data_IF_370477336307
#
_entry.id   IF_370477336307
#
_cell.length_a   1.000
_cell.length_b   1.000
_cell.length_c   1.000
_cell.angle_alpha   90.00
_cell.angle_beta   90.00
_cell.angle_gamma   90.00
#
_symmetry.space_group_name_H-M   'P 1'
#
loop_
_entity.id
_entity.type
_entity.pdbx_description
1 polymer ?
#
# COMPACT_ATOMS: atom_id res chain seq x y z
N UNK A 1 15.71 -11.45 -8.33
CA UNK A 1 14.84 -11.66 -8.03
C UNK A 1 13.80 -10.50 -8.34
N UNK A 2 12.59 -10.53 -8.87
CA UNK A 2 11.75 -9.56 -9.61
C UNK A 2 10.70 -9.47 -8.77
N UNK A 3 10.08 -8.56 -8.62
CA UNK A 3 9.08 -8.15 -7.82
C UNK A 3 7.61 -8.00 -8.93
N UNK A 4 6.58 -8.92 -8.28
CA UNK A 4 5.54 -8.88 -9.81
C UNK A 4 4.36 -7.63 -8.54
N UNK A 5 4.17 -6.53 -8.39
CA UNK A 5 2.88 -5.85 -7.60
C UNK A 5 1.55 -6.30 -7.58
N UNK A 6 0.82 -6.56 -7.08
CA UNK A 6 -0.50 -7.22 -6.69
C UNK A 6 -1.43 -6.29 -6.80
N UNK A 7 -1.31 -5.03 -7.00
CA UNK A 7 -1.79 -3.61 -7.11
C UNK A 7 -1.59 -2.00 -6.95
N UNK A 8 -2.61 -1.52 -6.09
CA UNK A 8 -1.91 -0.16 -5.91
C UNK A 8 -2.34 0.41 -4.66
N UNK A 9 -1.97 1.50 -4.13
CA UNK A 9 -2.70 1.89 -3.39
C UNK A 9 -3.03 3.64 -4.07
N UNK A 10 -4.20 3.59 -3.50
CA UNK A 10 -5.20 4.85 -4.08
C UNK A 10 -5.08 5.85 -2.60
N UNK A 11 -4.58 7.39 -2.66
CA UNK A 11 -5.03 8.12 -1.39
C UNK A 11 -5.50 9.69 -2.02
N UNK A 12 -5.70 10.35 -0.75
CA UNK A 12 -6.11 11.89 -1.59
C UNK A 12 -4.86 12.97 -1.17
N UNK A 13 -4.07 12.27 -0.33
CA UNK A 13 -2.08 12.40 -0.10
C UNK A 13 -1.44 13.23 -1.14
N UNK A 14 -1.85 13.94 -2.07
CA UNK A 14 -1.11 14.59 -3.42
C UNK A 14 0.27 14.77 -3.06
N UNK A 15 1.00 14.76 -2.08
CA UNK A 15 2.28 15.10 -1.96
C UNK A 15 2.96 14.61 -0.29
N UNK A 16 3.95 13.85 -0.71
CA UNK A 16 5.08 13.42 0.45
C UNK A 16 4.59 14.58 1.97
N UNK A 17 3.90 13.32 3.11
CA UNK A 17 4.04 14.12 4.11
C UNK A 17 4.75 13.83 5.40
N UNK A 18 5.39 14.94 5.89
CA UNK A 18 6.05 14.31 7.11
C UNK A 18 5.00 13.89 8.49
N UNK A 19 3.45 14.56 8.57
CA UNK A 19 3.15 14.44 9.90
C UNK A 19 1.53 14.65 9.14
N UNK A 20 0.45 14.78 10.36
CA UNK A 20 -0.99 14.81 9.89
C UNK A 20 -1.57 12.64 9.37
N UNK A 21 -0.96 12.03 9.94
CA UNK A 21 -1.61 10.52 9.33
C UNK A 21 -2.70 10.37 9.88
N UNK A 22 -2.92 10.94 11.28
CA UNK A 22 -3.65 10.37 12.10
C UNK A 22 -5.46 10.46 11.59
N UNK A 23 -5.37 10.92 10.29
CA UNK A 23 -7.12 10.79 9.63
C UNK A 23 -6.87 10.18 8.71
N UNK A 24 -5.40 10.05 7.77
CA UNK A 24 -5.56 9.87 6.32
C UNK A 24 -6.14 8.24 5.89
N UNK A 25 -7.24 7.97 5.24
CA UNK A 25 -7.76 7.11 4.76
C UNK A 25 -7.30 6.61 3.26
N UNK A 26 -6.61 5.89 2.85
CA UNK A 26 -5.93 5.31 1.92
C UNK A 26 -6.81 4.27 1.76
N UNK A 27 -7.06 3.68 0.18
CA UNK A 27 -7.82 2.38 -0.35
C UNK A 27 -6.53 1.95 -0.71
N UNK A 28 -6.96 0.35 -0.69
CA UNK A 28 -5.75 -0.57 -1.45
C UNK A 28 -6.45 -1.19 -2.68
N UNK A 29 -6.18 -1.17 -4.21
CA UNK A 29 -7.03 -1.80 -4.90
C UNK A 29 -5.86 -3.02 -5.50
N UNK A 30 -6.96 -4.36 -5.00
CA UNK A 30 -5.77 -5.74 -5.35
C UNK A 30 -6.90 -5.73 -7.25
N UNK A 31 -5.41 -6.61 -7.36
CA UNK A 31 -5.38 -7.07 -9.01
C UNK A 31 -6.76 -7.84 -8.71
N UNK A 32 -7.60 -8.05 -9.78
CA UNK A 32 -8.94 -9.27 -9.46
C UNK A 32 -8.08 -10.74 -9.75
N UNK A 33 -6.91 -10.98 -10.02
CA UNK A 33 -6.19 -11.72 -10.30
C UNK A 33 -6.30 -12.75 -9.05
N UNK A 34 -6.17 -11.77 -8.00
CA UNK A 34 -5.79 -12.13 -6.65
C UNK A 34 -6.95 -12.36 -5.30
N UNK A 35 -8.06 -11.96 -6.04
CA UNK A 35 -9.25 -11.50 -4.83
C UNK A 35 -9.87 -12.88 -4.16
N UNK A 36 -9.17 -13.89 -4.46
CA UNK A 36 -9.51 -15.44 -3.60
C UNK A 36 -8.70 -15.12 -2.63
N UNK A 37 -7.20 -14.78 -2.35
CA UNK A 37 -6.49 -14.87 -1.81
C UNK A 37 -6.53 -13.93 -0.46
N UNK A 38 -8.00 -12.75 -0.90
CA UNK A 38 -8.38 -11.59 0.22
C UNK A 38 -9.13 -12.60 1.28
N UNK A 39 -9.87 -14.14 1.26
CA UNK A 39 -10.67 -14.64 1.65
C UNK A 39 -10.43 -14.68 2.91
N UNK A 40 -11.88 -14.06 4.05
CA UNK A 40 -10.98 -14.16 5.67
C UNK A 40 -10.16 -13.09 6.44
N UNK A 41 -10.00 -11.92 5.01
CA UNK A 41 -9.04 -11.19 5.60
C UNK A 41 -9.71 -9.82 6.58
N UNK A 42 -11.18 -10.03 6.30
CA UNK A 42 -12.02 -9.04 6.80
C UNK A 42 -12.24 -9.64 8.56
N UNK A 43 -11.84 -10.77 8.87
CA UNK A 43 -11.56 -11.74 10.38
C UNK A 43 -10.46 -10.55 11.23
N UNK A 44 -9.84 -10.13 10.89
CA UNK A 44 -8.38 -9.13 11.19
C UNK A 44 -9.01 -7.80 11.46
N UNK A 45 -8.88 -6.96 12.55
CA UNK A 45 -8.94 -5.40 12.46
C UNK A 45 -7.50 -4.75 11.71
N UNK A 46 -6.12 -5.37 12.01
CA UNK A 46 -5.20 -4.24 11.55
C UNK A 46 -4.19 -5.90 10.58
N UNK A 47 -3.87 -5.27 10.05
CA UNK A 47 -2.73 -5.79 8.44
C UNK A 47 -1.14 -5.55 8.77
N UNK A 48 -0.59 -6.21 7.99
CA UNK A 48 0.76 -5.74 7.30
C UNK A 48 0.65 -5.34 6.27
N UNK A 49 0.76 -4.28 5.68
CA UNK A 49 0.70 -3.94 4.21
C UNK A 49 2.34 -3.55 3.79
N UNK A 50 2.73 -4.23 2.95
CA UNK A 50 3.92 -4.30 2.17
C UNK A 50 3.97 -3.53 0.95
N UNK A 51 4.42 -2.17 0.11
CA UNK A 51 4.59 -1.62 -0.55
C UNK A 51 6.03 -1.01 -1.22
N UNK A 52 5.71 -0.59 -2.58
CA UNK A 52 6.65 -0.33 -3.00
C UNK A 52 7.05 1.37 -3.23
N UNK A 53 7.95 2.39 -2.49
CA UNK A 53 7.75 3.31 -2.83
C UNK A 53 7.94 3.98 -4.21
N UNK A 54 7.51 3.90 -4.69
CA UNK A 54 7.74 4.00 -6.53
C UNK A 54 8.20 5.23 -6.96
N UNK A 55 7.73 6.28 -6.36
CA UNK A 55 8.73 7.98 -6.43
C UNK A 55 10.09 7.87 -6.32
N UNK A 56 10.41 7.55 -5.22
CA UNK A 56 11.55 7.65 -4.80
C UNK A 56 12.48 6.86 -5.85
N UNK A 57 13.27 8.11 -6.44
CA UNK A 57 14.18 8.02 -7.17
C UNK A 57 15.90 8.46 -6.58
N UNK A 58 16.52 6.80 -6.23
CA UNK A 58 17.89 6.64 -5.85
C UNK A 58 17.99 6.28 -4.50
N UNK A 59 19.43 5.58 -3.76
CA UNK A 59 19.52 4.95 -2.61
C UNK A 59 19.19 5.66 -2.01
N UNK A 60 18.03 4.68 -1.05
CA UNK A 60 17.50 5.61 0.75
C UNK A 60 19.09 5.44 1.66
N UNK A 61 19.80 6.93 1.62
CA UNK A 61 20.91 6.96 2.68
C UNK A 61 20.12 7.30 4.35
N UNK A 62 19.91 6.44 4.98
CA UNK A 62 19.31 6.84 6.60
C UNK A 62 20.05 8.10 7.03
#
# INVERSE_FOLDING_TARGET
MKLKPIGYVSTRVGRRRYNGWRGVVSEIIIDTEYAEALEGLEEFSHIYVLFYLHEIKGEFRP
#
